data_IF_575173748984
#
_entry.id   IF_575173748984
#
_cell.length_a   1.000
_cell.length_b   1.000
_cell.length_c   1.000
_cell.angle_alpha   90.00
_cell.angle_beta   90.00
_cell.angle_gamma   90.00
#
_symmetry.space_group_name_H-M   'P 1'
#
loop_
_entity.id
_entity.type
_entity.pdbx_description
1 polymer ?
#
# COMPACT_ATOMS: atom_id res chain seq x y z
N UNK A 1 -16.92 -26.33 -5.53
CA UNK A 1 -16.88 -25.13 -4.65
C UNK A 1 -17.08 -23.92 -5.42
N UNK A 2 -17.83 -23.35 -5.53
CA UNK A 2 -17.77 -21.98 -6.69
C UNK A 2 -17.49 -20.74 -5.43
N UNK A 3 -15.93 -20.47 -5.65
CA UNK A 3 -15.38 -19.37 -4.64
C UNK A 3 -16.42 -17.95 -4.60
N UNK A 4 -16.06 -17.72 -3.61
CA UNK A 4 -17.78 -17.02 -3.19
C UNK A 4 -16.98 -15.12 -3.06
N UNK A 5 -16.70 -14.78 -4.41
CA UNK A 5 -16.51 -13.61 -4.78
C UNK A 5 -16.86 -12.65 -3.93
N UNK A 6 -17.65 -12.38 -2.89
CA UNK A 6 -18.27 -11.43 -2.40
C UNK A 6 -16.94 -11.27 -1.37
N UNK A 7 -16.72 -12.30 -0.23
CA UNK A 7 -15.32 -12.34 0.39
C UNK A 7 -14.08 -11.87 0.10
N UNK A 8 -14.01 -11.94 -1.04
CA UNK A 8 -12.45 -11.79 -1.66
C UNK A 8 -12.55 -10.07 -2.63
N UNK A 9 -14.09 -9.76 -2.38
CA UNK A 9 -13.96 -8.39 -2.65
C UNK A 9 -13.83 -7.17 -1.80
N UNK A 10 -12.91 -6.93 -0.88
CA UNK A 10 -12.55 -6.14 -0.18
C UNK A 10 -11.37 -4.93 -0.25
N UNK A 11 -11.24 -3.82 0.43
CA UNK A 11 -10.42 -3.11 0.15
C UNK A 11 -9.11 -3.51 0.31
N UNK A 12 -8.65 -4.76 1.65
CA UNK A 12 -7.42 -4.92 1.72
C UNK A 12 -7.15 -6.25 0.99
N UNK A 13 -8.07 -6.72 0.17
CA UNK A 13 -7.70 -7.75 -0.83
C UNK A 13 -7.50 -6.87 -2.42
N UNK A 14 -8.01 -6.06 -2.32
CA UNK A 14 -8.17 -4.41 -3.73
C UNK A 14 -5.91 -3.63 -3.30
N UNK A 15 -5.80 -3.69 -2.26
CA UNK A 15 -4.45 -2.75 -1.99
C UNK A 15 -3.55 -4.57 -2.45
N UNK A 16 -3.73 -5.64 -1.65
CA UNK A 16 -2.51 -6.29 -2.31
C UNK A 16 -2.93 -6.49 -3.67
N UNK A 17 -3.71 -6.84 -4.50
CA UNK A 17 -3.68 -7.52 -5.69
C UNK A 17 -3.49 -5.75 -6.01
N UNK A 18 -3.47 -4.35 -6.47
CA UNK A 18 -3.12 -3.21 -6.31
C UNK A 18 -0.91 -3.21 -6.44
N UNK A 19 -0.75 -4.04 -5.34
CA UNK A 19 0.72 -3.85 -5.20
C UNK A 19 1.47 -5.49 -5.60
N UNK A 20 1.19 -6.17 -5.88
CA UNK A 20 1.73 -7.81 -6.59
C UNK A 20 1.17 -6.67 -8.21
N UNK A 21 0.19 -6.24 -8.87
CA UNK A 21 0.25 -5.73 -10.14
C UNK A 21 0.90 -4.61 -10.53
N UNK A 22 1.18 -3.72 -9.59
CA UNK A 22 2.42 -2.68 -9.69
C UNK A 22 3.69 -3.36 -10.08
N UNK A 23 4.13 -4.43 -9.14
CA UNK A 23 5.33 -4.84 -8.87
C UNK A 23 5.58 -5.51 -9.87
N UNK A 24 4.63 -6.49 -10.85
CA UNK A 24 4.86 -6.89 -11.89
C UNK A 24 4.71 -6.25 -13.18
N UNK A 25 4.48 -4.65 -13.20
CA UNK A 25 4.52 -3.78 -13.91
C UNK A 25 6.01 -3.21 -14.15
N UNK A 26 6.44 -2.73 -13.11
CA UNK A 26 7.56 -2.47 -12.91
C UNK A 26 8.65 -3.26 -12.72
N UNK A 27 8.77 -4.77 -12.58
CA UNK A 27 9.75 -5.52 -12.96
C UNK A 27 9.94 -5.92 -14.51
N UNK A 28 8.45 -5.37 -14.88
CA UNK A 28 8.41 -6.01 -16.59
C UNK A 28 8.49 -4.70 -17.51
N UNK A 29 6.95 -4.71 -18.07
CA UNK A 29 7.00 -3.33 -19.10
C UNK A 29 7.09 -1.81 -18.45
N UNK A 30 7.94 -1.57 -17.53
CA UNK A 30 7.84 -0.17 -16.89
C UNK A 30 9.90 -0.37 -16.25
N UNK A 31 10.34 -1.52 -16.68
CA UNK A 31 11.70 -1.89 -16.09
C UNK A 31 12.90 -1.36 -16.55
N UNK A 32 12.88 -0.59 -17.95
CA UNK A 32 13.56 0.01 -18.65
C UNK A 32 13.93 1.42 -18.06
N UNK A 33 12.97 1.83 -17.46
CA UNK A 33 12.82 3.47 -16.98
C UNK A 33 13.77 3.39 -15.94
N UNK A 34 13.95 2.06 -14.94
CA UNK A 34 15.05 2.01 -14.15
C UNK A 34 16.44 1.98 -14.71
N UNK A 35 16.76 0.60 -15.45
CA UNK A 35 18.15 0.98 -16.11
C UNK A 35 18.34 2.18 -16.97
N UNK A 36 17.78 3.56 -17.24
CA UNK A 36 17.55 4.05 -17.45
C UNK A 36 18.12 5.55 -16.40
N UNK A 37 16.99 5.32 -15.21
CA UNK A 37 17.94 6.23 -14.32
C UNK A 37 17.28 5.69 -12.60
N UNK A 38 18.11 4.91 -11.99
CA UNK A 38 17.97 4.11 -10.66
C UNK A 38 16.92 4.61 -9.76
N UNK A 39 17.26 5.61 -9.69
CA UNK A 39 16.03 6.67 -8.49
C UNK A 39 14.65 6.42 -8.90
N UNK A 40 14.34 5.58 -9.74
CA UNK A 40 13.14 4.76 -10.21
C UNK A 40 12.79 3.56 -9.18
N UNK A 41 13.75 3.11 -8.76
CA UNK A 41 13.80 1.98 -7.68
C UNK A 41 12.81 2.12 -6.47
N UNK A 42 11.79 3.17 -6.05
CA UNK A 42 11.26 3.75 -5.43
C UNK A 42 9.95 2.76 -5.53
N UNK A 43 9.58 2.50 -6.89
CA UNK A 43 8.30 1.89 -7.47
C UNK A 43 8.04 0.63 -6.92
N UNK A 44 9.67 0.00 -7.22
CA UNK A 44 9.43 -1.48 -6.53
C UNK A 44 9.36 -1.87 -5.05
N UNK A 45 9.67 -0.54 -4.66
CA UNK A 45 9.49 -0.67 -2.49
C UNK A 45 7.66 -0.22 -2.49
N UNK A 46 7.32 0.52 -2.83
CA UNK A 46 5.90 0.89 -2.69
C UNK A 46 4.90 -0.51 -2.77
N UNK A 47 5.07 -1.14 -3.62
CA UNK A 47 4.21 -2.12 -4.01
C UNK A 47 4.11 -3.06 -3.47
N UNK A 48 5.54 -3.50 -2.78
CA UNK A 48 5.63 -4.74 -1.72
C UNK A 48 4.86 -3.97 -0.39
N UNK A 49 5.17 -2.53 -0.07
CA UNK A 49 4.24 -1.72 1.60
C UNK A 49 2.80 -2.14 1.04
N UNK A 50 1.93 -2.02 -0.18
CA UNK A 50 0.78 -2.20 -0.30
C UNK A 50 0.26 -4.03 -0.08
N UNK A 51 1.63 -4.79 -0.76
CA UNK A 51 0.96 -5.81 -0.14
C UNK A 51 1.39 -6.19 1.35
N UNK A 52 2.34 -5.46 1.79
CA UNK A 52 2.46 -5.88 3.99
C UNK A 52 0.74 -5.51 4.09
N UNK A 53 0.39 -4.16 3.92
CA UNK A 53 -0.88 -3.78 4.14
C UNK A 53 -2.01 -4.61 4.18
N UNK A 54 -1.96 -4.93 3.04
CA UNK A 54 -3.29 -5.90 2.24
C UNK A 54 -3.38 -7.07 2.33
N UNK A 55 -2.27 -8.11 2.73
CA UNK A 55 -2.09 -9.20 3.56
C UNK A 55 -2.51 -8.99 4.71
N UNK A 56 -2.26 -8.54 5.75
CA UNK A 56 -2.49 -7.73 7.12
C UNK A 56 -3.89 -8.14 7.43
N UNK A 57 -4.75 -7.80 6.42
CA UNK A 57 -6.38 -7.59 6.42
C UNK A 57 -6.63 -8.99 6.60
N UNK A 58 -6.14 -9.84 5.66
CA UNK A 58 -6.67 -10.92 5.73
C UNK A 58 -6.07 -12.18 7.38
N UNK A 59 -4.65 -11.45 7.43
CA UNK A 59 -3.89 -12.38 8.58
C UNK A 59 -4.79 -12.00 9.75
N UNK A 60 -5.61 -10.92 10.32
CA UNK A 60 -6.60 -10.42 11.15
C UNK A 60 -5.73 -11.02 12.98
N UNK A 61 -3.94 -10.31 12.61
CA UNK A 61 -2.97 -10.49 13.84
C UNK A 61 -2.56 -9.30 14.37
N UNK A 62 -2.55 -8.75 15.37
CA UNK A 62 -1.94 -8.00 15.80
C UNK A 62 -0.56 -7.45 15.73
N UNK A 63 0.08 -8.80 15.75
CA UNK A 63 1.56 -9.12 14.83
C UNK A 63 1.90 -8.56 13.71
N UNK A 64 1.01 -8.89 12.97
CA UNK A 64 0.95 -8.83 11.06
C UNK A 64 0.78 -7.08 11.37
N UNK A 65 -0.65 -6.82 12.05
CA UNK A 65 -0.75 -4.94 11.78
C UNK A 65 -0.19 -4.30 12.60
N UNK A 66 0.72 -4.66 13.35
CA UNK A 66 2.04 -3.61 13.81
C UNK A 66 3.11 -3.66 12.58
N UNK A 67 3.77 -5.20 12.09
CA UNK A 67 4.31 -5.13 10.80
C UNK A 67 3.71 -4.06 9.76
N UNK A 68 2.53 -4.02 9.26
CA UNK A 68 2.22 -3.29 8.16
C UNK A 68 1.69 -1.82 8.24
N UNK A 69 1.92 -1.27 9.76
CA UNK A 69 1.69 -0.31 10.32
C UNK A 69 3.23 0.27 9.94
N UNK A 70 4.06 -0.31 11.01
CA UNK A 70 5.53 0.11 10.40
C UNK A 70 6.41 -0.04 9.31
N UNK A 71 5.83 -0.98 8.22
CA UNK A 71 6.04 -0.59 6.94
C UNK A 71 5.32 0.58 6.51
N UNK A 72 3.92 0.44 6.58
CA UNK A 72 3.45 1.99 5.70
C UNK A 72 3.77 3.30 6.52
N UNK A 73 4.40 3.26 7.53
CA UNK A 73 5.59 4.68 7.64
C UNK A 73 7.07 4.79 7.83
N UNK A 74 7.46 3.55 8.28
CA UNK A 74 8.68 3.86 7.96
C UNK A 74 9.59 3.18 6.76
N UNK A 75 9.03 2.70 6.34
CA UNK A 75 9.14 2.58 4.24
C UNK A 75 8.90 3.85 3.73
N UNK A 76 7.30 3.85 3.37
CA UNK A 76 6.90 5.00 2.62
C UNK A 76 7.64 6.26 3.14
N UNK A 77 7.28 6.97 3.90
CA UNK A 77 7.80 8.31 4.36
C UNK A 77 9.35 8.89 4.32
N UNK A 78 10.70 8.14 4.71
CA UNK A 78 11.93 7.97 3.84
C UNK A 78 12.01 8.06 3.00
N UNK A 79 11.15 7.14 2.19
CA UNK A 79 11.35 6.68 0.81
C UNK A 79 11.19 7.43 -0.48
N UNK A 80 9.76 7.93 0.13
CA UNK A 80 9.44 9.59 -0.26
C UNK A 80 9.73 10.73 -0.28
N UNK A 81 10.33 11.18 0.81
CA UNK A 81 11.18 12.31 0.72
C UNK A 81 12.60 12.25 0.39
N UNK A 82 13.12 11.06 -0.08
CA UNK A 82 14.55 10.98 -0.51
C UNK A 82 15.89 10.90 0.79
N UNK A 83 14.95 10.44 1.93
CA UNK A 83 16.16 10.20 3.15
C UNK A 83 17.02 9.02 2.54
N UNK A 84 15.93 7.37 1.86
CA UNK A 84 16.89 6.72 2.01
C UNK A 84 17.36 6.38 0.45
N UNK A 85 18.30 5.70 0.06
CA UNK A 85 18.47 5.23 -1.18
C UNK A 85 17.25 3.90 -1.47
N UNK A 86 16.97 3.97 -2.57
CA UNK A 86 15.84 2.63 -3.06
C UNK A 86 16.39 1.24 -2.66
N UNK A 87 17.43 0.94 -2.76
CA UNK A 87 18.24 -0.24 -1.94
C UNK A 87 17.94 -0.19 -0.73
N UNK A 88 18.32 0.52 0.23
CA UNK A 88 18.03 0.36 1.57
C UNK A 88 16.83 -0.05 1.70
N UNK A 89 15.68 1.16 0.91
CA UNK A 89 14.36 0.93 1.40
C UNK A 89 13.57 -0.48 0.51
N UNK A 90 13.89 -0.73 -0.37
CA UNK A 90 13.78 -2.06 -0.50
C UNK A 90 13.65 -3.24 0.11
N UNK A 91 15.31 -3.73 0.48
CA UNK A 91 15.42 -4.11 2.00
C UNK A 91 14.69 -4.71 2.73
N UNK A 92 13.93 -3.14 3.25
CA UNK A 92 13.55 -3.01 4.49
C UNK A 92 12.00 -3.30 3.98
N UNK A 93 11.56 -2.95 2.89
CA UNK A 93 10.17 -3.64 2.41
C UNK A 93 9.93 -4.92 2.62
N UNK A 94 11.30 -5.77 1.91
CA UNK A 94 11.28 -7.09 1.68
C UNK A 94 11.41 -7.66 2.65
N UNK A 95 12.18 -7.39 3.81
CA UNK A 95 12.19 -7.76 5.24
C UNK A 95 11.06 -8.09 6.42
N UNK A 96 10.30 -6.44 6.02
CA UNK A 96 9.03 -6.60 6.75
C UNK A 96 7.90 -7.06 6.59
N UNK A 97 7.75 -7.55 5.11
CA UNK A 97 7.22 -8.42 4.33
C UNK A 97 7.20 -9.85 4.57
N UNK A 98 8.53 -10.14 4.39
CA UNK A 98 8.69 -11.47 4.54
C UNK A 98 8.52 -11.81 6.30
N UNK A 99 9.03 -10.97 7.56
CA UNK A 99 8.34 -11.44 8.70
C UNK A 99 7.23 -11.20 8.89
N UNK A 100 6.24 -10.51 8.25
CA UNK A 100 4.89 -10.57 8.41
C UNK A 100 3.95 -11.85 7.72
N UNK A 101 4.69 -12.46 6.64
CA UNK A 101 4.31 -13.95 6.46
C UNK A 101 5.03 -15.43 6.85
N UNK A 102 6.15 -14.82 7.63
CA UNK A 102 6.74 -15.73 8.97
C UNK A 102 5.51 -15.68 10.52
N UNK A 103 5.26 -14.58 10.76
CA UNK A 103 4.47 -14.29 12.05
C UNK A 103 3.31 -14.85 11.79
N UNK A 104 2.57 -14.67 10.78
CA UNK A 104 1.05 -15.42 10.25
C UNK A 104 1.38 -16.85 10.10
N UNK A 105 2.23 -17.32 9.93
CA UNK A 105 2.96 -18.58 9.74
C UNK A 105 3.09 -19.67 10.74
N UNK A 106 3.42 -18.75 11.80
CA UNK A 106 3.99 -19.10 13.39
C UNK A 106 2.71 -19.27 14.30
N UNK A 107 1.84 -17.96 13.94
CA UNK A 107 0.29 -17.60 14.94
C UNK A 107 -0.94 -18.61 14.15
N UNK A 108 -0.43 -19.32 13.15
CA UNK A 108 -1.66 -20.32 12.50
C UNK A 108 -1.15 -21.73 13.29
N UNK A 109 0.22 -21.45 14.29
CA UNK A 109 0.69 -23.11 14.91
C UNK A 109 0.70 -22.98 16.21
N UNK A 110 1.05 -21.66 16.58
CA UNK A 110 1.07 -21.74 17.94
C UNK A 110 -0.20 -20.59 18.85
N UNK A 111 -1.23 -19.73 18.42
CA UNK A 111 -1.62 -18.56 18.36
C UNK A 111 -1.16 -17.87 18.29
N UNK A 112 -1.65 -16.55 18.81
CA UNK A 112 -1.07 -15.03 18.96
C UNK A 112 -0.05 -14.72 19.72
N UNK A 113 1.19 -14.43 18.92
CA UNK A 113 2.15 -13.98 19.59
C UNK A 113 2.33 -12.74 20.48
N UNK A 114 1.33 -11.98 20.01
CA UNK A 114 0.97 -10.81 20.66
C UNK A 114 -0.10 -10.44 21.59
N UNK A 115 -0.37 -11.13 23.11
CA UNK A 115 -1.72 -11.71 23.33
C UNK A 115 -1.61 -10.61 24.91
N UNK A 116 -2.51 -9.11 24.56
CA UNK A 116 -2.44 -8.20 25.82
C UNK A 116 -3.54 -8.49 26.55
N UNK A 117 -4.45 -7.80 27.52
CA UNK A 117 -5.39 -7.31 28.13
C UNK A 117 -6.54 -6.99 27.32
N UNK A 118 -7.98 -7.68 27.48
CA UNK A 118 -8.84 -7.76 26.49
C UNK A 118 -9.03 -6.49 26.14
N UNK A 119 -9.01 -5.49 26.71
CA UNK A 119 -9.03 -4.10 26.89
C UNK A 119 -8.33 -3.67 25.39
N UNK A 120 -6.87 -3.73 26.00
CA UNK A 120 -6.02 -3.47 24.92
C UNK A 120 -6.13 -4.22 23.80
N UNK A 121 -6.09 -5.25 23.38
CA UNK A 121 -6.19 -6.24 22.44
C UNK A 121 -8.01 -5.95 21.49
N UNK A 122 -8.70 -5.34 22.16
CA UNK A 122 -9.61 -5.25 21.31
C UNK A 122 -9.75 -3.64 20.31
N UNK A 123 -8.92 -2.76 21.28
CA UNK A 123 -9.06 -1.48 20.75
C UNK A 123 -7.28 -1.53 19.39
N UNK A 124 -6.64 -2.16 19.85
CA UNK A 124 -5.37 -2.96 18.61
C UNK A 124 -6.21 -3.55 17.64
N UNK A 125 -6.89 -4.31 17.99
CA UNK A 125 -7.62 -5.09 16.64
C UNK A 125 -8.17 -3.33 15.75
N UNK A 126 -9.24 -3.34 16.58
CA UNK A 126 -9.77 -2.10 15.79
C UNK A 126 -9.06 -1.04 14.90
N UNK A 127 -8.13 -0.41 15.91
CA UNK A 127 -6.83 0.70 15.43
C UNK A 127 -5.85 0.30 14.42
N UNK A 128 -4.46 -0.87 14.55
CA UNK A 128 -4.15 -0.79 13.83
C UNK A 128 -4.03 -0.53 12.36
N UNK A 129 -4.47 -1.78 11.67
CA UNK A 129 -4.71 -1.95 10.55
C UNK A 129 -5.63 -0.40 9.66
N UNK A 130 -6.26 0.61 10.65
CA UNK A 130 -6.06 2.10 10.34
C UNK A 130 -5.12 2.99 10.35
N UNK A 131 -4.23 2.66 11.34
CA UNK A 131 -3.36 3.48 11.05
C UNK A 131 -2.24 2.97 10.07
N UNK A 132 -2.14 1.73 9.49
CA UNK A 132 -1.39 1.52 8.47
C UNK A 132 -1.80 2.18 7.01
N UNK A 133 -3.50 2.01 6.99
CA UNK A 133 -3.63 3.16 5.81
C UNK A 133 -3.91 4.63 5.78
N UNK A 134 -3.52 5.16 7.13
CA UNK A 134 -3.44 6.34 7.32
C UNK A 134 -1.69 6.75 6.82
N UNK A 135 -0.85 5.51 7.29
CA UNK A 135 0.72 5.66 6.73
C UNK A 135 0.34 5.99 4.83
N UNK A 136 -0.24 4.91 4.67
CA UNK A 136 -0.68 4.81 2.90
C UNK A 136 -1.34 6.28 2.31
N UNK A 137 -1.65 6.97 3.06
CA UNK A 137 -1.81 8.19 2.90
C UNK A 137 -1.21 9.20 2.73
N UNK A 138 0.28 9.02 3.81
CA UNK A 138 1.01 10.11 3.65
C UNK A 138 1.89 10.21 1.99
N UNK A 139 1.88 9.29 0.84
CA UNK A 139 2.17 8.86 -0.27
C UNK A 139 1.97 10.15 -1.14
N UNK A 140 0.44 10.18 -1.30
CA UNK A 140 -0.31 11.24 -1.88
C UNK A 140 -0.05 12.43 -1.60
N UNK A 141 -0.04 13.01 0.15
CA UNK A 141 0.32 14.13 0.45
C UNK A 141 2.14 14.56 0.69
N UNK A 142 2.73 13.14 0.54
CA UNK A 142 4.28 13.87 0.06
C UNK A 142 4.21 14.25 -1.10
N UNK A 143 3.60 13.73 -1.83
CA UNK A 143 3.91 14.03 -3.18
C UNK A 143 3.15 15.45 -3.85
N UNK A 144 2.05 15.63 -3.05
CA UNK A 144 1.30 16.88 -3.80
C UNK A 144 1.54 18.15 -3.27
N UNK A 145 1.96 18.37 -1.36
CA UNK A 145 2.12 19.02 -0.51
C UNK A 145 4.15 19.23 -1.10
N UNK A 146 4.80 18.47 -1.07
CA UNK A 146 6.11 18.90 -0.98
C UNK A 146 6.96 18.79 -2.29
N UNK A 147 6.69 17.32 -2.73
CA UNK A 147 7.78 16.72 -4.06
C UNK A 147 7.05 17.41 -5.50
N UNK A 148 5.32 17.96 -5.64
CA UNK A 148 5.34 18.96 -6.63
C UNK A 148 5.61 20.16 -6.78
N UNK A 149 5.87 20.57 -5.78
CA UNK A 149 6.10 22.09 -6.00
C UNK A 149 8.11 22.49 -5.62
N UNK A 150 8.26 21.39 -5.27
CA UNK A 150 10.07 20.98 -5.04
C UNK A 150 10.66 20.35 -5.41
N UNK A 151 10.51 20.02 -6.41
CA UNK A 151 11.22 17.96 -7.28
C UNK A 151 12.80 18.20 -6.69
N UNK A 152 12.91 19.37 -6.99
CA UNK A 152 15.12 19.70 -6.48
C UNK A 152 15.44 18.96 -5.60
N UNK A 153 14.88 19.18 -4.52
CA UNK A 153 15.14 18.87 -3.19
C UNK A 153 15.12 17.17 -3.03
N UNK A 154 14.50 16.32 -3.72
CA UNK A 154 14.43 15.07 -3.57
C UNK A 154 15.29 14.47 -4.74
N UNK A 155 15.81 15.00 -5.90
CA UNK A 155 16.48 14.29 -6.89
C UNK A 155 17.68 13.38 -6.69
N UNK A 156 18.17 13.49 -4.97
CA UNK A 156 19.25 12.69 -4.73
C UNK A 156 18.73 11.16 -4.90
N UNK A 157 17.64 10.75 -4.86
CA UNK A 157 17.21 9.65 -4.57
C UNK A 157 16.03 9.30 -5.12
N UNK A 158 15.50 10.47 -6.00
CA UNK A 158 14.13 10.28 -6.56
C UNK A 158 14.04 10.64 -8.06
N UNK A 159 13.58 10.62 -9.12
CA UNK A 159 13.50 11.08 -10.15
C UNK A 159 12.26 12.43 -9.77
N UNK A 160 12.19 13.50 -10.95
CA UNK A 160 10.96 13.87 -10.86
C UNK A 160 9.86 13.48 -11.76
N UNK A 161 8.63 13.71 -10.74
CA UNK A 161 7.79 12.71 -11.44
C UNK A 161 6.94 13.59 -11.69
N UNK A 162 7.00 14.32 -12.51
CA UNK A 162 5.34 15.56 -12.93
C UNK A 162 4.86 14.47 -13.97
N UNK A 163 4.62 13.68 -14.21
CA UNK A 163 3.91 12.26 -14.99
C UNK A 163 2.77 12.44 -14.41
N UNK A 164 1.61 12.75 -15.53
CA UNK A 164 0.18 12.61 -15.15
C UNK A 164 0.10 11.36 -14.58
N UNK A 165 0.29 9.81 -15.42
CA UNK A 165 -0.15 9.05 -14.45
C UNK A 165 0.25 8.88 -12.92
N UNK A 166 1.32 9.30 -12.48
CA UNK A 166 1.58 10.01 -10.92
C UNK A 166 0.91 10.35 -10.56
N UNK A 167 0.55 11.56 -10.96
CA UNK A 167 -0.37 12.19 -9.95
C UNK A 167 -2.10 11.53 -9.79
N UNK A 168 -2.56 11.18 -10.93
CA UNK A 168 -3.54 10.58 -11.13
C UNK A 168 -3.57 9.62 -10.20
N UNK A 169 -2.45 8.41 -10.32
CA UNK A 169 -2.89 7.37 -9.38
C UNK A 169 -2.71 8.26 -7.27
N UNK A 170 -1.95 8.95 -7.36
CA UNK A 170 -1.69 9.52 -5.93
C UNK A 170 -3.27 10.57 -5.55
N UNK A 171 -3.95 10.91 -6.45
CA UNK A 171 -5.04 11.27 -6.28
C UNK A 171 -5.93 10.56 -5.75
N UNK A 172 -5.93 9.77 -6.70
CA UNK A 172 -7.04 8.12 -6.48
C UNK A 172 -6.62 7.71 -4.79
N UNK A 173 -5.68 7.41 -4.99
CA UNK A 173 -5.37 7.30 -3.44
C UNK A 173 -5.80 7.68 -2.18
N UNK A 174 -5.86 9.09 -2.05
CA UNK A 174 -6.72 9.94 -1.31
C UNK A 174 -8.18 9.39 -1.26
N UNK A 175 -8.57 9.05 -2.01
CA UNK A 175 -9.66 8.67 -2.17
C UNK A 175 -10.22 7.11 -1.26
N UNK A 176 -9.06 6.02 -1.86
CA UNK A 176 -8.88 5.20 -1.03
C UNK A 176 -8.99 4.54 0.28
N UNK A 177 -7.83 5.60 0.63
CA UNK A 177 -7.66 5.58 2.17
C UNK A 177 -8.95 5.69 2.96
N UNK A 178 -9.45 6.24 2.59
CA UNK A 178 -10.59 6.46 3.57
C UNK A 178 -11.76 5.76 3.08
N UNK A 179 -11.96 5.12 2.33
CA UNK A 179 -12.58 3.96 1.80
C UNK A 179 -12.32 2.54 2.27
N UNK A 180 -10.82 2.31 2.57
CA UNK A 180 -10.67 0.99 3.52
C UNK A 180 -10.73 1.36 4.85
N UNK A 181 -10.76 2.00 5.38
CA UNK A 181 -10.72 2.55 6.93
C UNK A 181 -12.11 3.09 7.02
N UNK A 182 -13.41 3.03 6.27
CA UNK A 182 -14.41 3.34 6.07
C UNK A 182 -15.02 1.77 6.49
N UNK A 183 -14.60 1.32 5.55
CA UNK A 183 -14.85 -0.75 5.29
C UNK A 183 -15.44 -0.83 6.61
N UNK A 184 -14.41 -0.87 7.75
CA UNK A 184 -14.22 -1.43 8.85
C UNK A 184 -15.64 -1.04 9.63
N UNK A 185 -16.28 -0.01 9.69
CA UNK A 185 -17.31 0.74 10.28
C UNK A 185 -18.77 0.75 9.59
N UNK A 186 -18.29 1.36 8.25
CA UNK A 186 -19.97 1.60 7.65
C UNK A 186 -20.19 0.05 6.41
N UNK A 187 -21.31 -0.49 6.71
CA UNK A 187 -21.07 -1.93 5.22
C UNK A 187 -21.87 -0.80 4.36
N UNK A 188 -22.33 0.20 4.21
CA UNK A 188 -22.84 0.73 2.78
C UNK A 188 -22.54 2.37 2.62
N UNK A 189 -22.31 2.59 1.77
CA UNK A 189 -22.86 4.21 1.10
C UNK A 189 -24.09 4.23 0.27
N UNK A 190 -24.79 4.84 0.63
CA UNK A 190 -26.11 5.13 -0.18
C UNK A 190 -26.76 3.51 -0.16
N UNK A 191 -26.54 2.77 -1.68
CA UNK A 191 -27.42 1.61 -1.73
C UNK A 191 -25.92 0.85 -1.67
N UNK A 192 -24.80 0.84 -2.21
CA UNK A 192 -23.13 0.33 -1.97
C UNK A 192 -22.52 -0.41 -1.32
N UNK A 193 -22.44 -1.75 -0.96
CA UNK A 193 -21.16 -2.38 -0.01
C UNK A 193 -19.98 -1.34 -0.15
N UNK A 194 -19.74 -0.67 0.72
CA UNK A 194 -18.11 -0.12 1.02
C UNK A 194 -16.90 -1.04 0.84
N UNK A 195 -17.30 -2.38 1.30
CA UNK A 195 -16.33 -3.31 0.55
C UNK A 195 -16.17 -3.22 -0.80
N UNK A 196 -17.17 -3.58 -1.70
CA UNK A 196 -17.14 -3.65 -2.92
C UNK A 196 -16.52 -2.48 -3.83
N UNK A 197 -16.99 -1.03 -3.26
CA UNK A 197 -16.30 0.58 -4.00
C UNK A 197 -15.03 0.29 -3.73
N UNK A 198 -14.37 0.05 -2.53
CA UNK A 198 -12.96 0.12 -1.92
C UNK A 198 -12.17 -0.86 -2.95
N UNK A 199 -12.98 -2.12 -2.73
CA UNK A 199 -12.17 -3.18 -4.19
C UNK A 199 -11.87 -2.66 -5.33
N UNK A 200 -13.41 -2.00 -5.79
CA UNK A 200 -13.24 -2.31 -7.59
C UNK A 200 -12.53 -0.85 -7.78
N UNK A 201 -11.82 0.18 -6.73
CA UNK A 201 -11.30 1.51 -6.58
C UNK A 201 -9.81 1.09 -6.73
N UNK A 202 -9.81 0.26 -5.81
CA UNK A 202 -8.15 -0.58 -5.78
C UNK A 202 -7.90 -1.01 -7.22
N UNK A 203 -8.72 -1.49 -8.13
CA UNK A 203 -8.31 -2.38 -9.28
C UNK A 203 -8.21 -1.14 -10.70
N UNK A 204 -9.19 -0.32 -10.15
CA UNK A 204 -8.89 1.28 -11.01
C UNK A 204 -7.60 1.76 -11.19
N UNK A 205 -7.43 1.75 -9.94
CA UNK A 205 -6.17 2.76 -9.71
C UNK A 205 -5.01 1.72 -10.41
N UNK A 206 -5.18 0.80 -11.11
CA UNK A 206 -3.97 0.06 -11.67
C UNK A 206 -4.58 0.29 -13.41
N UNK A 207 -5.91 0.36 -13.78
CA UNK A 207 -6.33 0.12 -14.89
C UNK A 207 -6.14 1.62 -15.41
N UNK A 208 -6.51 2.55 -14.72
CA UNK A 208 -6.83 4.22 -15.13
C UNK A 208 -5.25 4.52 -15.58
N UNK A 209 -4.08 4.43 -14.83
CA UNK A 209 -2.50 4.61 -14.96
C UNK A 209 -2.48 4.29 -16.05
N UNK A 210 -2.48 3.05 -15.83
CA UNK A 210 -1.91 2.26 -17.49
C UNK A 210 -2.58 2.77 -18.59
N UNK A 211 -3.87 2.64 -18.39
CA UNK A 211 -4.56 3.38 -20.15
C UNK A 211 -3.92 4.73 -20.19
N UNK A 212 -3.46 5.58 -19.31
CA UNK A 212 -3.26 6.92 -19.41
C UNK A 212 -1.79 7.12 -19.85
N UNK A 213 -1.04 5.96 -19.51
CA UNK A 213 0.20 5.70 -19.89
C UNK A 213 0.68 5.50 -21.08
N UNK A 214 -0.60 4.85 -22.11
CA UNK A 214 -0.10 4.28 -22.93
C UNK A 214 -1.34 5.65 -23.82
N UNK A 215 -2.19 6.28 -23.79
CA UNK A 215 -2.84 7.53 -24.38
C UNK A 215 -1.96 8.66 -24.07
N UNK A 216 -1.20 8.89 -23.31
CA UNK A 216 -0.38 10.41 -23.17
C UNK A 216 1.25 10.30 -23.53
N UNK A 217 1.19 9.48 -24.74
CA UNK A 217 2.77 8.88 -25.47
C UNK A 217 2.32 10.19 -26.54
#
# INVERSE_FOLDING_TARGET
MKPDLNKWMTAGTGIFIMGALWLLFWLGPAFFLFVKDPRWGHNFVIPIVFMTVGAAYHFKSIACDFVAVISAFVVTIPTLLALWSWETALMLAGLLFGIEIILYLVENKVGEIINPAPRLKAWLMIHLLNFSYIGLLHMPLIFFISRWSNPGAFATNLPEEHDIPTTIFNAMLIVLVPLAAMERYVKTLGGYAVTKIGFIWSVLMIIIPLVVINVVK
#
